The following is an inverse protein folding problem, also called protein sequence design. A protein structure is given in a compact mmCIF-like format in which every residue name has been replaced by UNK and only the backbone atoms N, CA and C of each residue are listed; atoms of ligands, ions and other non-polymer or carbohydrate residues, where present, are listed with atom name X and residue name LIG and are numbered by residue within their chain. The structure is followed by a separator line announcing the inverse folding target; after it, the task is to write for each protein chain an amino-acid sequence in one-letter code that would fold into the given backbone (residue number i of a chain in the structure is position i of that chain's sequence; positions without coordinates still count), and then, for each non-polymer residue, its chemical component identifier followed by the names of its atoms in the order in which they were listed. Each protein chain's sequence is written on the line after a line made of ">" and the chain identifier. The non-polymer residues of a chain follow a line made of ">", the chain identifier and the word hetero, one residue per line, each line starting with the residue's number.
data_IF_468187584952
#
_entry.id   IF_468187584952
#
_cell.length_a   1.000
_cell.length_b   1.000
_cell.length_c   1.000
_cell.angle_alpha   90.00
_cell.angle_beta   90.00
_cell.angle_gamma   90.00
#
_symmetry.space_group_name_H-M   'P 1'
#
loop_
_entity.id
_entity.type
_entity.pdbx_description
1 polymer ?
#
# COMPACT_ATOMS: atom_id res chain seq x y z
N UNK A 1 -42.31 -45.66 34.76
CA UNK A 1 -42.24 -46.47 35.12
C UNK A 1 -40.58 -46.54 35.91
N UNK A 2 -40.38 -45.36 36.88
CA UNK A 2 -40.38 -46.03 38.80
C UNK A 2 -39.19 -46.31 38.93
N UNK A 3 -38.18 -45.89 39.31
CA UNK A 3 -38.24 -46.18 40.98
C UNK A 3 -36.71 -47.22 40.91
N UNK A 4 -36.09 -47.91 42.33
CA UNK A 4 -35.59 -46.57 43.18
C UNK A 4 -34.51 -47.61 43.84
N UNK A 5 -33.51 -46.93 44.84
CA UNK A 5 -32.57 -47.27 45.56
C UNK A 5 -33.27 -47.95 46.59
N UNK A 6 -32.54 -48.47 47.49
CA UNK A 6 -32.14 -48.50 48.94
C UNK A 6 -31.18 -48.31 49.24
N UNK A 7 -30.20 -48.02 50.21
CA UNK A 7 -30.78 -47.27 51.88
C UNK A 7 -29.91 -48.63 52.38
N UNK A 8 -28.68 -48.47 52.81
CA UNK A 8 -28.01 -47.79 54.62
C UNK A 8 -28.30 -48.60 55.20
N UNK A 9 -27.14 -49.20 56.08
CA UNK A 9 -26.81 -48.68 57.35
C UNK A 9 -25.88 -49.30 58.15
N UNK A 10 -24.82 -48.32 58.71
CA UNK A 10 -24.15 -48.77 60.17
C UNK A 10 -23.63 -49.88 60.84
N UNK A 11 -22.77 -49.97 61.59
CA UNK A 11 -22.22 -49.79 62.91
C UNK A 11 -21.10 -49.84 63.85
N UNK A 12 -20.29 -49.53 63.99
CA UNK A 12 -19.49 -49.96 65.52
C UNK A 12 -18.83 -51.45 65.31
N UNK A 13 -17.65 -51.51 65.99
CA UNK A 13 -16.68 -50.81 67.05
C UNK A 13 -14.85 -51.20 67.68
N UNK A 14 -14.56 -50.26 67.84
CA UNK A 14 -13.42 -50.56 68.94
C UNK A 14 -11.98 -51.44 68.88
N UNK A 15 -10.91 -50.81 68.36
CA UNK A 15 -9.61 -50.26 69.69
C UNK A 15 -9.29 -51.54 70.49
N UNK A 16 -8.55 -51.35 70.56
CA UNK A 16 -6.97 -51.79 71.31
C UNK A 16 -5.52 -52.22 70.78
N UNK A 17 -4.99 -50.96 71.36
CA UNK A 17 -3.28 -50.39 71.65
C UNK A 17 -2.35 -51.89 71.55
N UNK A 18 -1.01 -51.26 71.07
CA UNK A 18 0.25 -51.99 71.26
C UNK A 18 1.53 -50.92 70.97
N UNK A 19 2.41 -51.03 72.08
CA UNK A 19 2.92 -49.55 71.84
C UNK A 19 4.18 -49.68 71.10
N UNK A 20 5.46 -48.41 71.00
CA UNK A 20 6.54 -48.76 70.56
C UNK A 20 7.66 -49.56 70.41
N UNK A 21 8.25 -48.72 69.19
CA UNK A 21 9.67 -48.89 69.29
C UNK A 21 10.54 -48.08 68.02
N UNK A 22 11.39 -47.10 68.95
CA UNK A 22 12.40 -46.02 67.99
C UNK A 22 13.32 -46.29 67.25
N UNK A 23 13.56 -46.31 66.31
CA UNK A 23 14.91 -46.51 65.65
C UNK A 23 14.97 -45.85 64.41
N UNK A 24 16.15 -44.37 64.72
CA UNK A 24 16.97 -43.96 63.68
C UNK A 24 16.08 -43.33 62.29
N UNK A 25 16.27 -41.96 62.20
CA UNK A 25 16.60 -40.81 61.04
C UNK A 25 17.71 -41.72 60.42
N UNK A 26 18.24 -41.43 58.92
CA UNK A 26 19.33 -41.79 58.44
C UNK A 26 18.49 -40.83 57.12
N UNK A 27 18.98 -39.26 56.68
CA UNK A 27 18.78 -38.25 55.95
C UNK A 27 19.91 -39.02 54.62
N UNK A 28 19.42 -39.53 53.56
CA UNK A 28 20.03 -39.71 52.68
C UNK A 28 20.31 -38.02 51.99
N UNK A 29 21.05 -37.36 52.11
CA UNK A 29 21.20 -36.41 51.19
C UNK A 29 21.32 -36.92 49.87
N UNK A 30 20.97 -36.46 49.22
CA UNK A 30 21.23 -36.41 47.70
C UNK A 30 21.55 -35.05 47.22
N UNK A 31 22.56 -34.85 46.52
CA UNK A 31 23.01 -33.49 46.36
C UNK A 31 21.59 -33.23 45.14
N UNK A 32 21.01 -31.83 45.49
CA UNK A 32 20.42 -31.00 44.35
C UNK A 32 20.91 -30.84 43.46
N UNK A 33 21.39 -31.14 42.35
CA UNK A 33 22.07 -30.53 41.43
C UNK A 33 21.22 -29.37 41.25
N UNK A 34 22.02 -28.24 41.95
CA UNK A 34 21.89 -26.88 41.27
C UNK A 34 21.36 -26.80 39.80
N UNK A 35 20.26 -26.62 39.59
CA UNK A 35 18.95 -26.31 38.60
C UNK A 35 19.50 -24.83 38.23
N UNK A 36 20.57 -24.97 36.97
CA UNK A 36 21.45 -23.76 36.56
C UNK A 36 20.16 -22.95 36.25
N UNK A 37 19.27 -21.91 37.28
CA UNK A 37 18.52 -20.69 37.26
C UNK A 37 19.04 -19.79 35.42
N UNK A 38 17.63 -20.54 35.13
CA UNK A 38 18.22 -19.52 33.35
C UNK A 38 17.96 -18.33 33.71
N UNK A 39 18.62 -17.37 33.21
CA UNK A 39 18.24 -15.50 33.76
C UNK A 39 17.02 -15.35 33.20
N UNK A 40 16.17 -15.08 34.01
CA UNK A 40 15.22 -14.40 33.77
C UNK A 40 15.18 -13.58 32.17
N UNK A 41 14.18 -13.52 31.65
CA UNK A 41 14.41 -12.86 30.15
C UNK A 41 14.32 -11.25 30.84
N UNK A 42 15.45 -10.65 29.51
CA UNK A 42 15.65 -9.54 30.37
C UNK A 42 14.42 -8.52 29.95
N UNK A 43 13.89 -7.91 30.60
CA UNK A 43 12.60 -6.77 30.41
C UNK A 43 13.20 -5.36 30.26
N UNK A 44 12.76 -4.78 29.58
CA UNK A 44 13.13 -3.26 28.88
C UNK A 44 12.26 -2.53 29.67
N UNK A 45 12.44 -1.38 30.35
CA UNK A 45 11.33 -0.63 30.72
C UNK A 45 11.13 0.82 29.50
N UNK A 46 10.00 1.50 29.63
CA UNK A 46 9.42 2.08 28.40
C UNK A 46 10.54 2.81 28.38
N UNK A 47 11.30 3.86 28.53
CA UNK A 47 12.49 4.98 28.65
C UNK A 47 13.44 3.79 27.34
N UNK A 48 13.93 2.81 27.47
CA UNK A 48 14.73 1.74 27.28
C UNK A 48 13.83 1.42 25.82
N UNK A 49 12.75 1.16 25.64
CA UNK A 49 12.26 0.81 24.06
C UNK A 49 12.03 2.12 23.22
N UNK A 50 11.61 3.52 24.33
CA UNK A 50 11.53 4.18 23.41
C UNK A 50 13.37 4.80 22.45
N UNK A 51 14.33 4.41 23.49
CA UNK A 51 15.18 4.66 23.05
C UNK A 51 15.92 3.61 21.46
N UNK A 52 15.22 2.42 21.92
CA UNK A 52 15.67 1.43 21.04
C UNK A 52 14.72 2.02 19.37
N UNK A 53 13.57 2.59 19.63
CA UNK A 53 13.05 2.87 18.69
C UNK A 53 13.51 3.91 17.90
N UNK A 54 14.33 4.95 18.57
CA UNK A 54 14.98 6.08 18.24
C UNK A 54 16.62 5.90 17.58
N UNK A 55 17.10 4.72 18.28
CA UNK A 55 17.81 4.00 17.10
C UNK A 55 17.91 3.36 15.93
N UNK A 56 16.60 2.78 15.82
CA UNK A 56 16.18 2.36 14.51
C UNK A 56 15.78 3.66 13.89
N UNK A 57 15.97 4.69 14.05
CA UNK A 57 15.08 6.02 13.55
C UNK A 57 16.88 6.46 12.88
N UNK A 58 17.95 6.17 13.90
CA UNK A 58 19.16 6.84 13.82
C UNK A 58 20.31 6.05 12.65
N UNK A 59 19.62 4.55 12.92
CA UNK A 59 20.14 4.03 11.93
C UNK A 59 19.66 4.18 10.69
N UNK A 60 18.89 4.75 10.11
CA UNK A 60 18.19 5.41 9.03
C UNK A 60 18.84 4.31 7.70
N UNK A 61 17.79 2.89 7.89
CA UNK A 61 17.60 1.72 7.23
C UNK A 61 16.20 1.55 6.50
N UNK A 62 16.35 2.31 4.94
CA UNK A 62 15.56 1.79 4.44
C UNK A 62 14.73 0.59 4.25
N UNK A 63 13.59 0.60 3.76
CA UNK A 63 13.15 -0.85 3.68
C UNK A 63 12.65 -1.05 5.62
N UNK A 64 12.23 -0.13 6.16
CA UNK A 64 11.79 -0.86 7.71
C UNK A 64 11.10 0.27 8.04
N UNK A 65 10.10 -0.28 9.13
CA UNK A 65 9.13 0.58 9.91
C UNK A 65 9.15 -0.62 11.25
N UNK A 66 8.22 0.29 11.91
CA UNK A 66 8.67 0.01 13.75
C UNK A 66 7.66 0.67 14.38
N UNK A 67 7.47 -0.22 15.59
CA UNK A 67 6.04 0.39 16.66
C UNK A 67 6.96 -0.13 17.98
N UNK A 68 6.88 0.10 19.19
CA UNK A 68 6.91 -0.39 20.43
C UNK A 68 5.83 -1.03 21.03
N UNK A 69 6.02 -2.46 21.05
CA UNK A 69 4.91 -3.53 21.27
C UNK A 69 4.85 -3.03 23.13
N UNK A 70 4.24 -2.54 23.88
CA UNK A 70 3.98 -2.53 24.80
C UNK A 70 3.64 -3.88 25.30
N UNK A 71 2.89 -4.80 24.74
CA UNK A 71 2.31 -6.06 25.34
C UNK A 71 3.53 -7.15 25.25
N UNK A 72 4.68 -7.01 24.76
CA UNK A 72 5.85 -7.64 24.56
C UNK A 72 6.85 -7.04 25.51
N UNK A 73 6.94 -5.74 25.10
CA UNK A 73 8.01 -4.79 25.83
C UNK A 73 9.06 -5.07 24.95
N UNK A 74 8.87 -5.04 23.48
CA UNK A 74 9.74 -4.80 22.33
C UNK A 74 9.41 -3.15 21.73
N UNK A 75 10.78 -3.55 20.49
CA UNK A 75 10.29 -2.88 19.51
C UNK A 75 10.15 -3.85 18.33
N UNK A 76 9.08 -3.89 17.57
CA UNK A 76 8.86 -4.76 16.67
C UNK A 76 9.45 -3.80 15.60
N UNK A 77 10.49 -4.33 14.72
CA UNK A 77 10.63 -3.94 12.95
C UNK A 77 10.30 -4.48 12.27
N UNK A 78 9.31 -4.32 11.52
CA UNK A 78 9.30 -4.66 9.57
C UNK A 78 10.25 -4.39 8.98
N UNK A 79 11.07 -5.53 8.19
CA UNK A 79 12.07 -5.09 7.49
C UNK A 79 11.46 -5.91 6.23
N UNK A 80 11.36 -5.26 5.19
CA UNK A 80 11.12 -5.58 3.91
C UNK A 80 12.27 -6.34 2.93
N UNK A 81 11.84 -6.90 1.77
CA UNK A 81 12.99 -8.12 1.17
C UNK A 81 14.20 -7.07 0.59
N UNK A 82 14.55 -5.97 0.72
CA UNK A 82 15.74 -5.02 0.35
C UNK A 82 16.73 -5.17 1.45
N UNK A 83 16.07 -5.12 2.52
CA UNK A 83 17.27 -5.06 3.57
C UNK A 83 18.00 -5.99 4.08
N UNK A 84 19.09 -6.24 3.85
CA UNK A 84 20.46 -7.10 4.34
C UNK A 84 20.49 -7.27 5.54
N UNK A 85 21.18 -8.60 5.45
CA UNK A 85 21.29 -9.11 6.86
C UNK A 85 22.65 -7.71 7.71
N UNK A 86 23.17 -7.64 6.61
CA UNK A 86 24.37 -6.08 7.10
C UNK A 86 23.66 -4.67 8.04
N UNK A 87 22.56 -4.72 7.20
CA UNK A 87 21.43 -3.74 7.91
C UNK A 87 20.78 -3.81 9.40
N UNK A 88 20.24 -5.41 8.74
CA UNK A 88 19.94 -6.06 10.25
C UNK A 88 20.72 -5.98 11.32
N UNK A 89 22.52 -5.87 10.88
CA UNK A 89 23.19 -5.54 11.86
C UNK A 89 23.31 -3.94 12.49
N UNK A 90 23.01 -3.69 11.38
CA UNK A 90 23.64 -1.82 11.87
C UNK A 90 22.29 -1.71 12.67
N UNK A 91 21.10 -1.62 12.82
CA UNK A 91 19.74 -1.74 13.28
C UNK A 91 20.26 -2.64 14.62
N UNK A 92 21.09 -3.45 15.19
CA UNK A 92 21.06 -3.85 16.38
C UNK A 92 22.26 -2.91 17.07
N UNK A 93 23.48 -3.32 16.09
CA UNK A 93 24.44 -2.08 16.65
C UNK A 93 24.10 -0.52 17.63
N UNK A 94 23.05 0.08 16.20
CA UNK A 94 22.67 1.34 17.27
C UNK A 94 21.65 1.15 18.05
N UNK A 95 21.19 0.25 18.48
CA UNK A 95 20.44 -0.56 19.59
C UNK A 95 21.26 -0.28 20.86
N UNK A 96 22.63 -0.58 20.21
CA UNK A 96 23.64 -0.97 21.22
C UNK A 96 23.38 -2.04 22.78
N UNK A 97 23.02 -1.74 23.80
CA UNK A 97 22.85 -2.51 25.15
C UNK A 97 21.42 -2.46 25.14
N UNK A 98 20.59 -1.99 24.31
CA UNK A 98 19.00 -2.20 24.00
C UNK A 98 18.48 -3.23 22.99
N UNK A 99 19.98 -3.44 22.25
CA UNK A 99 19.71 -5.01 20.81
C UNK A 99 18.24 -5.45 20.91
N UNK A 100 18.85 -6.68 22.23
CA UNK A 100 17.80 -7.30 22.74
C UNK A 100 16.48 -6.83 22.80
N UNK A 101 16.21 -5.64 22.74
CA UNK A 101 14.54 -5.59 22.88
C UNK A 101 14.24 -5.21 21.37
N UNK A 102 15.06 -5.27 20.33
CA UNK A 102 14.82 -5.60 19.05
C UNK A 102 14.04 -6.77 18.58
N UNK A 103 12.64 -6.99 17.71
CA UNK A 103 12.08 -7.79 16.96
C UNK A 103 12.24 -7.30 15.90
N UNK A 104 13.04 -8.39 14.97
CA UNK A 104 13.17 -7.81 13.05
C UNK A 104 12.32 -8.86 12.73
N UNK A 105 11.23 -8.60 12.02
CA UNK A 105 10.25 -9.28 11.42
C UNK A 105 10.45 -9.00 9.81
N UNK A 106 10.52 -10.34 9.05
CA UNK A 106 10.17 -10.24 7.68
C UNK A 106 9.21 -9.80 7.34
N UNK A 107 9.02 -8.80 5.98
CA UNK A 107 7.44 -9.13 4.78
C UNK A 107 8.14 -9.17 3.97
N UNK A 108 7.91 -9.79 2.62
CA UNK A 108 7.91 -10.26 1.39
C UNK A 108 7.63 -8.57 0.61
N UNK A 109 8.05 -8.56 -0.29
CA UNK A 109 7.87 -7.22 -1.26
C UNK A 109 9.21 -6.15 -0.51
N UNK A 110 8.53 -4.98 -0.97
CA UNK A 110 9.46 -3.72 -0.81
C UNK A 110 8.65 -2.50 -0.18
N UNK A 111 8.66 -2.07 1.17
CA UNK A 111 7.96 -0.78 1.12
C UNK A 111 7.66 0.39 -0.19
N UNK A 112 6.59 0.38 0.06
CA UNK A 112 6.23 1.15 -1.15
C UNK A 112 5.45 2.52 -0.91
N UNK A 113 5.03 3.97 -1.55
CA UNK A 113 3.94 4.57 -1.39
C UNK A 113 3.01 4.06 -2.28
N UNK A 114 2.00 3.46 -1.84
CA UNK A 114 0.66 3.28 -2.55
C UNK A 114 1.10 4.60 -3.71
N UNK A 115 0.26 4.64 -4.93
CA UNK A 115 0.34 5.48 -6.23
C UNK A 115 -1.19 5.58 -7.18
N UNK A 116 -1.97 6.30 -6.30
CA UNK A 116 -3.42 6.38 -7.25
C UNK A 116 -3.63 6.93 -8.32
N UNK A 117 -4.79 6.95 -9.02
CA UNK A 117 -5.05 7.88 -9.91
C UNK A 117 -5.18 9.54 -9.84
N UNK A 118 -4.00 10.63 -11.01
CA UNK A 118 -4.35 11.96 -10.32
C UNK A 118 -3.06 12.25 -9.92
N UNK A 119 -2.16 11.37 -9.55
CA UNK A 119 -1.11 11.64 -8.77
C UNK A 119 0.43 11.43 -9.47
N UNK A 120 1.19 12.56 -9.40
CA UNK A 120 2.70 12.55 -10.04
C UNK A 120 2.94 11.87 -10.69
N UNK A 121 3.63 11.16 -11.95
CA UNK A 121 4.22 10.72 -12.76
C UNK A 121 5.58 11.19 -13.19
N UNK A 122 6.87 10.88 -13.05
CA UNK A 122 8.40 12.00 -13.57
C UNK A 122 9.36 11.25 -14.27
N UNK A 123 9.46 11.75 -15.21
CA UNK A 123 10.82 10.99 -16.62
C UNK A 123 11.75 12.21 -16.54
N UNK A 124 13.03 11.96 -16.57
CA UNK A 124 14.11 12.85 -17.13
C UNK A 124 13.62 14.44 -17.05
N UNK A 125 12.77 15.08 -16.08
CA UNK A 125 12.63 16.36 -15.60
C UNK A 125 11.06 16.79 -15.86
N UNK A 126 10.69 16.00 -16.66
CA UNK A 126 9.38 16.11 -16.91
C UNK A 126 8.18 15.71 -15.99
N UNK A 127 6.94 15.93 -16.09
CA UNK A 127 5.83 15.52 -14.79
C UNK A 127 4.86 15.39 -15.67
N UNK A 128 4.24 14.16 -15.61
CA UNK A 128 2.83 13.89 -16.10
C UNK A 128 1.87 13.41 -14.77
N UNK A 129 0.75 13.30 -14.64
CA UNK A 129 -0.01 12.58 -14.03
C UNK A 129 -0.78 10.98 -14.36
N UNK A 130 -0.86 9.96 -13.26
CA UNK A 130 -1.44 8.80 -13.54
C UNK A 130 -2.57 8.87 -14.13
N UNK A 131 -3.28 8.29 -14.84
CA UNK A 131 -4.53 7.85 -14.80
C UNK A 131 -5.23 6.95 -14.01
N UNK A 132 -5.51 6.03 -14.87
CA UNK A 132 -6.11 4.23 -14.08
C UNK A 132 -4.46 3.39 -13.39
N UNK A 133 -4.56 2.91 -12.38
CA UNK A 133 -3.88 1.59 -12.21
C UNK A 133 -4.75 0.44 -12.89
N UNK A 134 -4.13 -0.35 -13.81
CA UNK A 134 -4.94 -1.29 -14.57
C UNK A 134 -4.22 -2.55 -14.02
N UNK A 135 -4.45 -3.88 -14.22
CA UNK A 135 -4.01 -5.34 -14.62
C UNK A 135 -4.15 -6.20 -15.86
N UNK A 136 -3.48 -7.04 -16.50
CA UNK A 136 -3.67 -7.99 -17.36
C UNK A 136 -4.34 -9.11 -16.55
N UNK A 137 -4.62 -10.13 -17.40
CA UNK A 137 -5.04 -11.44 -16.41
C UNK A 137 -4.05 -12.40 -16.35
N UNK A 138 -3.00 -11.88 -16.18
CA UNK A 138 -2.06 -12.61 -15.38
C UNK A 138 -1.41 -11.82 -14.15
N UNK A 139 -2.54 -10.79 -13.81
CA UNK A 139 -2.33 -9.80 -12.91
C UNK A 139 -1.59 -9.26 -12.56
N UNK A 140 -0.53 -8.99 -13.66
CA UNK A 140 0.61 -7.94 -14.12
C UNK A 140 -0.30 -6.66 -14.05
N UNK A 141 0.57 -5.58 -13.05
CA UNK A 141 -0.19 -4.33 -12.96
C UNK A 141 0.51 -3.60 -13.26
N UNK A 142 0.08 -2.23 -14.25
CA UNK A 142 0.06 -1.18 -15.02
C UNK A 142 -0.71 -0.20 -14.46
N UNK A 143 0.23 1.22 -14.80
CA UNK A 143 -0.12 2.55 -15.05
C UNK A 143 -0.52 2.56 -16.49
N UNK A 144 -2.15 3.83 -16.51
CA UNK A 144 -2.35 4.03 -17.76
C UNK A 144 -2.44 5.79 -17.72
N UNK A 145 -1.43 6.45 -18.85
CA UNK A 145 -1.11 7.56 -18.87
C UNK A 145 -1.15 8.18 -19.87
N UNK A 146 -0.93 9.65 -20.15
CA UNK A 146 -1.26 10.35 -21.70
C UNK A 146 -0.05 9.60 -22.51
N UNK A 147 0.06 9.14 -23.97
CA UNK A 147 0.92 9.00 -24.72
C UNK A 147 1.53 10.01 -25.24
N UNK A 148 1.30 11.04 -25.18
CA UNK A 148 2.63 12.39 -25.66
C UNK A 148 3.16 12.75 -24.21
N UNK A 149 2.88 11.97 -22.95
CA UNK A 149 4.09 11.80 -21.80
C UNK A 149 4.91 10.46 -21.75
N UNK A 150 4.26 9.35 -22.69
CA UNK A 150 5.04 8.03 -22.69
C UNK A 150 6.32 8.35 -23.46
N UNK A 151 6.03 9.10 -24.49
CA UNK A 151 7.19 9.56 -25.81
C UNK A 151 7.67 9.95 -25.11
N UNK A 152 8.20 11.17 -24.17
CA UNK A 152 8.78 11.91 -23.55
C UNK A 152 10.41 10.63 -23.05
N UNK A 153 9.89 9.89 -22.37
CA UNK A 153 11.38 8.66 -21.88
C UNK A 153 10.19 7.45 -21.61
N UNK A 154 11.15 6.59 -21.73
CA UNK A 154 10.75 4.96 -21.45
C UNK A 154 10.97 4.38 -19.72
N UNK A 155 11.70 5.24 -18.90
CA UNK A 155 11.83 5.20 -17.61
C UNK A 155 11.18 5.60 -16.85
N UNK A 156 10.46 5.86 -16.04
CA UNK A 156 9.28 6.82 -15.22
C UNK A 156 9.44 6.54 -13.23
N UNK A 157 8.97 7.32 -12.62
CA UNK A 157 9.47 6.91 -11.07
C UNK A 157 8.11 5.87 -10.52
N UNK A 158 7.43 5.39 -11.25
CA UNK A 158 6.69 3.84 -11.32
C UNK A 158 7.19 2.91 -11.85
N UNK A 159 8.08 2.73 -12.88
CA UNK A 159 8.55 2.04 -13.85
C UNK A 159 9.03 2.38 -15.43
N UNK A 160 8.68 1.07 -16.13
CA UNK A 160 9.07 1.26 -17.07
C UNK A 160 7.63 1.42 -18.39
N UNK A 161 7.72 2.53 -19.17
CA UNK A 161 7.12 2.14 -20.29
C UNK A 161 6.71 1.12 -21.32
N UNK A 162 5.37 0.52 -21.30
CA UNK A 162 5.76 -0.51 -22.53
C UNK A 162 4.76 -0.30 -23.07
N UNK A 163 4.03 0.53 -23.63
CA UNK A 163 3.22 0.83 -24.88
C UNK A 163 2.69 2.45 -24.75
N UNK A 164 2.74 2.94 -26.18
CA UNK A 164 2.42 4.60 -26.69
C UNK A 164 1.75 4.51 -27.73
N UNK A 165 1.00 5.30 -27.74
CA UNK A 165 0.23 6.00 -29.14
C UNK A 165 0.05 7.78 -28.87
N UNK A 166 1.04 8.29 -29.67
CA UNK A 166 0.90 9.53 -29.64
C UNK A 166 1.18 9.84 -31.27
N UNK A 167 1.43 10.86 -31.66
CA UNK A 167 -0.39 11.70 -32.10
C UNK A 167 -1.14 10.36 -32.83
N UNK A 168 -2.66 10.91 -33.37
CA UNK A 168 -3.70 9.76 -33.44
C UNK A 168 -4.41 9.35 -33.04
N UNK A 169 -3.66 8.86 -31.21
CA UNK A 169 -4.56 8.98 -30.30
C UNK A 169 -3.88 9.54 -28.83
N UNK A 170 -4.10 9.02 -27.75
CA UNK A 170 -3.59 9.74 -26.92
C UNK A 170 -3.46 8.90 -25.51
N UNK A 171 -2.82 7.72 -25.30
CA UNK A 171 -2.97 7.01 -24.34
C UNK A 171 -1.55 6.41 -24.26
N UNK A 172 -0.65 6.23 -23.28
CA UNK A 172 0.22 5.64 -22.82
C UNK A 172 0.17 4.42 -22.00
N UNK A 173 0.97 3.45 -21.39
CA UNK A 173 1.20 2.34 -20.65
C UNK A 173 2.35 2.15 -20.25
N UNK A 174 2.41 2.27 -18.54
CA UNK A 174 3.79 1.96 -18.07
C UNK A 174 3.43 0.88 -17.13
N UNK A 175 4.53 -0.23 -17.13
CA UNK A 175 4.33 -1.32 -16.64
C UNK A 175 5.32 -1.01 -14.51
N UNK A 176 4.53 -1.45 -13.41
CA UNK A 176 4.52 -0.87 -12.68
C UNK A 176 6.07 -2.02 -12.31
N UNK A 177 7.16 -1.14 -11.58
CA UNK A 177 8.09 -1.68 -11.24
C UNK A 177 7.83 -2.48 -9.74
N UNK A 178 6.90 -1.65 -8.95
CA UNK A 178 6.39 -2.46 -7.92
C UNK A 178 4.64 -2.68 -7.78
N UNK A 179 4.67 -3.79 -8.37
CA UNK A 179 3.13 -3.96 -8.24
C UNK A 179 2.37 -3.54 -6.78
N UNK A 180 2.45 -3.85 -6.01
CA UNK A 180 1.82 -3.74 -4.60
C UNK A 180 1.67 -2.25 -4.57
N UNK A 181 2.27 -1.17 -5.58
CA UNK A 181 2.40 0.25 -5.22
C UNK A 181 1.14 0.51 -6.36
N UNK A 182 0.03 -0.47 -6.80
CA UNK A 182 -0.61 0.07 -8.04
C UNK A 182 -2.03 0.33 -7.29
N UNK A 183 -2.65 1.29 -6.80
CA UNK A 183 -3.52 1.75 -5.81
C UNK A 183 -4.70 1.73 -6.73
N UNK A 184 -5.94 1.22 -6.87
CA UNK A 184 -6.79 0.69 -7.87
C UNK A 184 -7.63 2.63 -7.63
N UNK A 185 -7.46 3.44 -7.11
CA UNK A 185 -8.25 4.71 -6.44
C UNK A 185 -7.27 5.68 -7.33
N UNK A 186 -8.46 6.98 -7.13
CA UNK A 186 -8.23 8.27 -7.61
C UNK A 186 -7.93 8.72 -6.53
N UNK A 187 -6.92 10.11 -6.35
CA UNK A 187 -6.61 10.57 -5.45
C UNK A 187 -7.64 12.03 -5.25
N UNK A 188 -7.99 12.09 -4.59
CA UNK A 188 -9.51 13.30 -4.66
C UNK A 188 -8.50 14.71 -3.57
N UNK A 189 -7.40 14.78 -3.70
CA UNK A 189 -6.18 16.07 -3.30
C UNK A 189 -6.70 16.37 -2.12
N UNK A 190 -7.57 15.63 -1.20
CA UNK A 190 -7.76 16.36 -0.25
C UNK A 190 -7.87 15.28 1.24
N UNK A 191 -6.72 14.32 0.80
CA UNK A 191 -6.36 13.10 2.03
C UNK A 191 -7.42 12.28 1.81
N UNK A 192 -8.12 12.11 1.05
CA UNK A 192 -9.06 10.67 0.61
C UNK A 192 -9.03 10.34 -0.77
N UNK A 193 -9.83 9.11 -1.24
CA UNK A 193 -9.34 8.65 -2.84
C UNK A 193 -10.81 8.28 -2.88
N UNK A 194 -11.25 8.12 -3.95
CA UNK A 194 -11.83 7.71 -4.90
C UNK A 194 -12.09 6.35 -5.85
N UNK A 195 -12.63 5.28 -5.34
CA UNK A 195 -12.73 3.54 -5.75
C UNK A 195 -12.95 3.87 -7.23
N UNK A 196 -12.09 3.35 -7.50
CA UNK A 196 -12.53 3.13 -9.47
C UNK A 196 -13.24 1.37 -9.63
N UNK A 197 -14.48 1.43 -9.73
CA UNK A 197 -14.50 -0.57 -9.93
C UNK A 197 -14.86 -0.79 -11.67
N UNK A 198 -14.69 0.42 -12.48
CA UNK A 198 -15.27 0.23 -13.57
C UNK A 198 -14.38 1.35 -14.85
N UNK A 199 -14.68 0.98 -16.07
CA UNK A 199 -14.63 1.85 -17.03
C UNK A 199 -15.91 1.28 -18.09
N UNK A 200 -16.49 3.04 -18.41
CA UNK A 200 -17.38 3.16 -19.04
C UNK A 200 -16.98 4.66 -20.76
N UNK A 201 -17.62 4.57 -21.30
CA UNK A 201 -17.78 5.79 -22.54
C UNK A 201 -18.64 6.96 -21.79
N UNK A 202 -18.16 7.94 -22.45
CA UNK A 202 -18.49 9.33 -21.80
C UNK A 202 -19.90 9.69 -22.36
N UNK A 203 -20.90 9.98 -21.50
CA UNK A 203 -22.06 10.92 -22.41
C UNK A 203 -22.22 12.48 -22.41
N UNK A 204 -23.12 12.96 -23.25
CA UNK A 204 -22.81 14.21 -23.71
C UNK A 204 -23.53 14.59 -22.70
N UNK A 205 -23.18 16.12 -21.69
CA UNK A 205 -24.39 16.37 -20.32
C UNK A 205 -23.64 15.73 -18.80
N UNK A 206 -22.94 14.67 -19.24
CA UNK A 206 -22.51 13.77 -17.89
C UNK A 206 -21.45 14.77 -16.91
N UNK A 207 -21.56 14.71 -15.66
CA UNK A 207 -21.48 15.36 -14.33
C UNK A 207 -19.80 14.57 -14.58
N UNK A 208 -18.49 15.06 -14.84
CA UNK A 208 -17.47 14.67 -14.48
C UNK A 208 -16.66 15.11 -13.32
N UNK A 209 -15.22 14.56 -13.18
CA UNK A 209 -14.63 15.18 -12.16
C UNK A 209 -13.08 14.49 -12.56
N UNK A 210 -11.94 15.48 -12.60
CA UNK A 210 -10.71 15.33 -13.04
C UNK A 210 -9.71 15.48 -11.51
N UNK A 211 -9.18 14.50 -11.98
CA UNK A 211 -7.73 14.37 -10.84
C UNK A 211 -5.99 14.86 -11.51
N UNK A 212 -5.40 15.54 -11.46
CA UNK A 212 -4.30 15.42 -11.97
C UNK A 212 -3.26 16.64 -11.25
N UNK A 213 -1.59 16.55 -11.52
CA UNK A 213 -0.66 16.70 -10.40
C UNK A 213 -0.38 17.98 -10.10
N UNK A 214 -1.14 18.78 -11.25
CA UNK A 214 -0.72 20.14 -11.29
C UNK A 214 -1.58 21.05 -10.49
N UNK A 215 -3.46 20.69 -10.71
CA UNK A 215 -4.02 21.46 -10.37
C UNK A 215 -4.48 21.05 -9.13
N UNK A 216 -4.83 19.40 -9.25
CA UNK A 216 -5.64 18.98 -8.30
C UNK A 216 -7.06 18.23 -8.69
N UNK A 217 -8.42 18.18 -7.84
CA UNK A 217 -9.13 17.73 -8.50
C UNK A 217 -10.19 18.92 -8.62
N UNK A 218 -11.19 19.02 -10.02
CA UNK A 218 -11.82 19.66 -10.55
C UNK A 218 -13.02 18.94 -10.95
N UNK A 219 -14.22 19.89 -10.89
CA UNK A 219 -15.63 19.09 -11.37
C UNK A 219 -16.14 19.74 -12.60
N UNK A 220 -16.92 19.33 -13.64
CA UNK A 220 -17.80 19.59 -15.13
C UNK A 220 -18.33 18.52 -15.53
N UNK A 221 -18.66 19.48 -16.58
CA UNK A 221 -19.17 18.22 -17.80
C UNK A 221 -18.98 17.71 -19.19
N UNK A 222 -19.26 16.76 -19.52
CA UNK A 222 -18.81 16.47 -20.84
C UNK A 222 -19.76 17.12 -21.50
N UNK A 223 -18.80 17.87 -22.68
CA UNK A 223 -20.05 19.03 -23.96
C UNK A 223 -19.67 18.66 -25.37
N UNK A 224 -19.12 17.59 -25.22
CA UNK A 224 -18.78 16.75 -26.74
C UNK A 224 -18.27 15.35 -26.64
N UNK A 225 -18.34 14.84 -27.81
CA UNK A 225 -17.48 13.55 -27.96
C UNK A 225 -17.07 13.45 -29.62
N UNK A 226 -16.23 12.44 -29.58
CA UNK A 226 -15.42 12.08 -30.81
C UNK A 226 -14.37 13.85 -31.18
N UNK A 227 -14.21 14.22 -30.38
CA UNK A 227 -13.76 15.59 -30.77
C UNK A 227 -12.25 15.22 -31.35
N UNK A 228 -11.77 16.27 -32.74
CA UNK A 228 -10.65 15.79 -33.27
C UNK A 228 -10.16 17.52 -32.73
N UNK A 229 -8.73 17.44 -32.17
CA UNK A 229 -7.87 18.01 -31.67
C UNK A 229 -6.22 18.30 -32.44
N UNK A 230 -6.01 19.50 -32.89
CA UNK A 230 -4.83 19.65 -33.79
C UNK A 230 -3.70 20.68 -32.39
N UNK A 231 -2.86 19.84 -32.36
CA UNK A 231 -1.55 20.09 -31.31
C UNK A 231 -0.82 20.77 -32.04
N UNK A 232 -0.85 21.34 -33.52
CA UNK A 232 0.05 22.07 -34.07
C UNK A 232 1.34 21.31 -34.12
N UNK A 233 2.57 21.64 -33.98
CA UNK A 233 3.62 20.77 -34.51
C UNK A 233 3.70 19.24 -33.64
N UNK A 234 3.27 18.73 -32.82
CA UNK A 234 2.64 17.69 -31.97
C UNK A 234 1.83 16.70 -32.68
N UNK A 235 0.79 17.06 -33.70
CA UNK A 235 0.00 16.30 -34.20
C UNK A 235 -1.48 16.54 -33.98
N UNK A 236 -1.98 15.27 -34.57
CA UNK A 236 -3.65 15.70 -34.40
C UNK A 236 -3.90 14.46 -33.93
N UNK A 237 -4.98 14.65 -32.57
CA UNK A 237 -5.47 13.26 -32.47
C UNK A 237 -6.87 13.33 -32.45
N UNK A 238 -8.16 12.34 -32.19
CA UNK A 238 -9.34 12.18 -32.72
C UNK A 238 -9.77 11.40 -31.76
N UNK A 239 -11.30 11.65 -31.75
CA UNK A 239 -11.76 10.56 -30.88
C UNK A 239 -12.12 11.15 -29.35
N UNK A 240 -11.89 12.35 -29.18
CA UNK A 240 -11.32 12.65 -27.79
C UNK A 240 -12.87 13.08 -27.39
N UNK A 241 -12.58 12.89 -26.17
CA UNK A 241 -14.07 13.61 -24.78
C UNK A 241 -13.69 15.07 -24.48
N UNK A 242 -14.42 15.71 -24.81
CA UNK A 242 -14.74 17.26 -24.76
C UNK A 242 -15.79 17.77 -23.38
N UNK A 243 -14.76 18.43 -22.67
CA UNK A 243 -15.10 18.94 -21.10
C UNK A 243 -15.15 20.32 -20.96
N UNK A 244 -15.86 21.56 -20.00
CA UNK A 244 -15.47 22.43 -19.66
C UNK A 244 -14.74 22.31 -18.15
N UNK A 245 -14.24 21.09 -17.77
CA UNK A 245 -13.30 21.35 -16.93
C UNK A 245 -12.06 21.53 -16.83
N UNK A 246 -10.94 22.41 -16.27
CA UNK A 246 -10.12 23.00 -16.58
C UNK A 246 -9.38 22.55 -16.42
N UNK A 247 -7.88 22.68 -17.25
CA UNK A 247 -6.64 21.67 -16.77
C UNK A 247 -5.04 22.31 -17.25
N UNK A 248 -3.91 22.20 -16.39
CA UNK A 248 -2.93 22.99 -16.60
C UNK A 248 -1.62 21.94 -16.93
N UNK A 249 -0.43 22.39 -17.48
CA UNK A 249 0.50 21.64 -17.55
C UNK A 249 1.32 20.49 -16.88
N UNK A 250 1.09 19.47 -16.76
CA UNK A 250 1.22 18.41 -15.98
C UNK A 250 0.20 17.48 -15.72
N UNK A 251 -1.20 18.26 -15.62
CA UNK A 251 -2.27 17.59 -15.12
C UNK A 251 -2.51 16.60 -16.72
N UNK A 252 -1.80 16.18 -17.70
CA UNK A 252 -1.87 15.67 -18.56
C UNK A 252 -1.54 13.56 -17.82
N UNK A 253 -2.70 13.13 -18.63
CA UNK A 253 -2.01 11.97 -18.52
C UNK A 253 -3.38 11.33 -17.11
N UNK A 254 -3.59 12.16 -16.57
CA UNK A 254 -4.60 12.16 -15.38
C UNK A 254 -5.91 11.72 -15.47
N UNK A 255 -6.52 11.16 -14.49
CA UNK A 255 -7.93 10.71 -14.26
C UNK A 255 -9.32 11.32 -14.71
N UNK A 256 -9.92 11.39 -15.70
CA UNK A 256 -11.59 11.29 -15.81
C UNK A 256 -12.34 10.67 -15.50
N UNK A 257 -12.78 11.15 -14.33
CA UNK A 257 -14.21 9.83 -13.80
C UNK A 257 -15.52 10.72 -13.51
N UNK A 258 -16.39 9.41 -13.42
CA UNK A 258 -18.06 9.86 -12.66
C UNK A 258 -17.92 9.14 -11.32
N UNK A 259 -18.22 9.38 -10.28
CA UNK A 259 -18.42 8.20 -9.23
C UNK A 259 -17.45 7.10 -8.82
N UNK A 260 -17.38 6.27 -9.29
CA UNK A 260 -17.02 5.09 -8.89
C UNK A 260 -16.51 4.60 -10.99
N UNK A 261 -16.94 5.50 -12.27
CA UNK A 261 -16.32 4.84 -13.28
C UNK A 261 -15.75 5.93 -13.58
N UNK A 262 -14.35 5.32 -14.58
CA UNK A 262 -13.22 5.64 -15.06
C UNK A 262 -13.98 6.09 -16.77
N UNK A 263 -13.52 7.48 -17.19
CA UNK A 263 -13.75 7.49 -18.69
C UNK A 263 -12.85 8.21 -19.46
N UNK A 264 -11.92 8.30 -19.22
CA UNK A 264 -10.43 8.87 -20.15
C UNK A 264 -9.53 9.70 -19.34
N UNK A 265 -8.40 9.81 -20.26
CA UNK A 265 -7.15 10.28 -19.37
C UNK A 265 -7.16 11.62 -20.18
N UNK A 266 -6.53 12.74 -19.60
CA UNK A 266 -6.27 13.93 -19.66
C UNK A 266 -5.21 14.00 -21.02
N UNK A 267 -5.19 15.14 -21.98
CA UNK A 267 -4.80 14.77 -23.43
C UNK A 267 -4.59 16.11 -23.24
N UNK A 268 -5.02 17.08 -23.80
CA UNK A 268 -4.84 18.65 -23.54
C UNK A 268 -5.84 19.66 -23.29
N UNK A 269 -5.69 20.72 -23.97
CA UNK A 269 -6.59 21.91 -23.95
C UNK A 269 -6.54 23.29 -23.69
N UNK A 270 -6.97 24.14 -23.16
CA UNK A 270 -6.79 25.53 -23.62
C UNK A 270 -7.44 26.00 -21.68
N UNK A 271 -6.72 27.36 -22.09
CA UNK A 271 -7.38 28.08 -20.99
C UNK A 271 -6.53 27.73 -19.49
N UNK A 272 -6.74 28.00 -18.26
CA UNK A 272 -6.25 27.48 -16.84
C UNK A 272 -7.36 27.19 -15.93
N UNK A 273 -6.83 26.97 -14.74
CA UNK A 273 -7.56 27.07 -13.72
C UNK A 273 -7.63 28.19 -13.01
N UNK A 274 -7.82 29.41 -13.24
CA UNK A 274 -8.17 31.06 -12.37
C UNK A 274 -9.05 31.05 -14.08
N UNK A 275 -9.26 31.23 -15.29
CA UNK A 275 -10.39 31.65 -15.76
C UNK A 275 -11.11 30.61 -16.86
N UNK A 276 -11.12 29.38 -16.36
CA UNK A 276 -11.55 28.06 -16.79
C UNK A 276 -10.86 28.04 -18.11
N UNK A 277 -11.30 26.91 -18.76
CA UNK A 277 -10.86 26.38 -20.18
C UNK A 277 -11.88 24.77 -20.57
N UNK A 278 -11.15 24.58 -21.69
CA UNK A 278 -12.01 23.35 -22.58
C UNK A 278 -10.88 22.36 -22.59
N UNK A 279 -10.84 21.19 -21.96
CA UNK A 279 -9.73 20.05 -21.93
C UNK A 279 -10.60 18.99 -22.35
N UNK A 280 -9.35 18.10 -23.29
CA UNK A 280 -9.84 16.80 -24.09
C UNK A 280 -8.94 15.66 -23.53
N UNK A 281 -9.76 14.71 -23.32
CA UNK A 281 -9.10 13.41 -22.68
C UNK A 281 -9.75 12.39 -23.96
N UNK A 282 -8.66 11.44 -23.80
CA UNK A 282 -8.63 10.23 -24.56
C UNK A 282 -9.53 8.80 -24.03
N UNK A 283 -10.53 8.50 -24.42
CA UNK A 283 -11.63 7.17 -23.89
C UNK A 283 -10.62 6.21 -23.54
N UNK A 284 -10.91 5.89 -22.19
CA UNK A 284 -10.41 4.74 -21.41
C UNK A 284 -10.44 3.73 -21.84
N UNK A 285 -11.91 3.64 -22.18
CA UNK A 285 -12.13 2.22 -22.97
C UNK A 285 -11.73 1.95 -24.11
N UNK A 286 -10.31 2.82 -24.96
CA UNK A 286 -9.86 2.30 -25.57
C UNK A 286 -8.89 2.12 -25.25
N UNK A 287 -8.04 2.84 -24.82
CA UNK A 287 -6.78 2.21 -23.95
C UNK A 287 -7.02 0.49 -23.34
N UNK A 288 -7.56 0.56 -22.17
CA UNK A 288 -8.27 -0.50 -22.16
C UNK A 288 -8.38 -1.70 -23.33
N UNK A 289 -8.86 -1.79 -24.40
CA UNK A 289 -9.27 -2.89 -25.03
C UNK A 289 -7.73 -2.88 -25.76
N UNK A 290 -6.94 -2.21 -26.28
CA UNK A 290 -6.10 -2.39 -27.05
C UNK A 290 -4.81 -2.87 -26.31
N UNK A 291 -4.52 -2.66 -25.01
CA UNK A 291 -3.88 -3.17 -23.77
C UNK A 291 -4.39 -4.28 -23.66
N UNK A 292 -5.47 -4.76 -23.56
CA UNK A 292 -5.72 -6.17 -23.18
C UNK A 292 -5.96 -6.14 -20.98
N UNK A 293 -6.17 -4.80 -20.67
CA UNK A 293 -5.91 -4.92 -19.26
C UNK A 293 -7.57 -4.07 -18.95
N UNK A 294 -7.43 -4.68 -17.26
CA UNK A 294 -8.56 -4.07 -16.71
C UNK A 294 -8.68 -3.45 -15.10
N UNK A 295 -9.29 -2.32 -15.22
CA UNK A 295 -8.99 -1.64 -13.72
C UNK A 295 -9.12 -2.45 -12.24
N UNK A 296 -7.83 -2.52 -11.65
CA UNK A 296 -8.04 -2.93 -10.78
C UNK A 296 -8.98 -2.71 -9.43
#
# INVERSE_FOLDING_TARGET
>A
MRLSRPHSLTRRARLIAGATGLAAAAALAVPATAASAQPAPKTFSATELNQTAASVRTADVGGTAWYVDGASGKVVVTADSTVSKAEIAKLKSEAGVNADALVVKRTPGTFSKLIAGGEAITTGGARCSLGFNVQDNSGTKFALTAGHCTNIGSSWSIGTTTGSSFPGDDYGIIRHSDPGAADGRVSLYNGSYQEIDGAADATVGQSVQRSGSTTGLHGGSVTGLNATVNYGADGIVSGLIQTNVCAEPGDSGGALFSGSTALGLTSGGSGNCSSGGTTFYQPVTEALSVYGVSII
#
